data_IF_456278694576
#
_entry.id   IF_456278694576
#
_cell.length_a   1.000
_cell.length_b   1.000
_cell.length_c   1.000
_cell.angle_alpha   90.00
_cell.angle_beta   90.00
_cell.angle_gamma   90.00
#
_symmetry.space_group_name_H-M   'P 1'
#
loop_
_entity.id
_entity.type
_entity.pdbx_description
1 polymer ?
#
# COMPACT_ATOMS: atom_id res chain seq x y z
N UNK A 1 17.05 -10.41 15.31
CA UNK A 1 16.41 -10.27 14.71
C UNK A 1 15.87 -10.12 13.45
N UNK A 2 16.29 -11.32 12.24
CA UNK A 2 16.22 -11.11 11.21
C UNK A 2 14.42 -10.94 10.50
N UNK A 3 14.21 -9.88 10.22
CA UNK A 3 12.56 -9.43 9.79
C UNK A 3 13.13 -10.37 8.34
N UNK A 4 12.21 -11.49 7.70
CA UNK A 4 11.95 -11.96 7.03
C UNK A 4 10.71 -11.13 5.48
N UNK A 5 11.70 -10.64 4.68
CA UNK A 5 10.57 -9.78 3.75
C UNK A 5 9.35 -10.38 3.01
N UNK A 6 8.60 -9.87 2.94
CA UNK A 6 6.82 -10.62 2.29
C UNK A 6 6.68 -9.33 1.16
N UNK A 7 7.21 -9.58 0.09
CA UNK A 7 6.24 -8.30 -1.02
C UNK A 7 4.99 -9.47 -2.03
N UNK A 8 4.08 -8.09 -1.73
CA UNK A 8 2.96 -8.77 -2.66
C UNK A 8 3.31 -8.10 -4.29
N UNK A 9 3.80 -8.26 -4.91
CA UNK A 9 4.14 -7.58 -6.70
C UNK A 9 2.66 -8.03 -7.43
N UNK A 10 2.35 -6.97 -7.13
CA UNK A 10 1.88 -6.52 -8.75
C UNK A 10 2.33 -5.67 -9.69
N UNK A 11 2.55 -6.01 -10.50
CA UNK A 11 3.66 -5.42 -11.82
C UNK A 11 3.88 -3.40 -11.91
N UNK A 12 2.72 -3.05 -11.04
CA UNK A 12 2.81 -1.20 -10.81
C UNK A 12 2.50 -0.80 -9.19
N UNK A 13 2.48 -2.05 -8.20
CA UNK A 13 2.10 -2.13 -7.09
C UNK A 13 3.32 -3.02 -6.00
N UNK A 14 4.15 -2.53 -5.27
CA UNK A 14 4.95 -2.70 -4.14
C UNK A 14 4.83 -2.14 -2.88
N UNK A 15 4.01 -3.09 -1.97
CA UNK A 15 4.42 -2.32 -0.23
C UNK A 15 5.54 -3.29 -0.02
N UNK A 16 6.37 -2.23 0.95
CA UNK A 16 7.81 -3.18 1.70
C UNK A 16 7.34 -2.01 2.97
N UNK A 17 6.94 -3.55 4.21
CA UNK A 17 7.23 -3.43 5.53
C UNK A 17 8.35 -2.86 5.52
N UNK A 18 8.73 -1.62 6.58
CA UNK A 18 10.28 -0.75 6.86
C UNK A 18 10.62 -1.67 8.21
N UNK A 19 9.39 -1.74 9.23
CA UNK A 19 9.96 -2.45 10.31
C UNK A 19 8.33 -3.16 10.47
N UNK A 20 8.76 -4.06 11.57
CA UNK A 20 7.71 -4.37 12.41
C UNK A 20 7.99 -4.52 14.04
N UNK A 21 6.85 -3.77 14.89
CA UNK A 21 7.09 -3.66 16.38
C UNK A 21 6.07 -4.01 16.96
N UNK A 22 6.11 -4.34 18.38
CA UNK A 22 5.28 -4.89 19.13
C UNK A 22 4.28 -3.93 19.45
N UNK A 23 3.65 -3.70 19.09
CA UNK A 23 2.67 -1.96 19.34
C UNK A 23 1.65 -2.42 21.00
N UNK A 24 0.62 -1.81 21.43
CA UNK A 24 -0.09 -1.90 22.39
C UNK A 24 -0.96 -2.75 22.47
N UNK A 25 -1.07 -3.23 23.60
CA UNK A 25 -2.72 -4.53 23.50
C UNK A 25 -1.76 -5.48 23.17
N UNK A 26 -0.71 -5.78 22.75
CA UNK A 26 -0.51 -6.90 21.66
C UNK A 26 -0.63 -7.40 20.80
N UNK A 27 -1.12 -6.27 19.91
CA UNK A 27 -0.89 -5.71 18.48
C UNK A 27 0.30 -5.76 17.83
N UNK A 28 0.63 -5.99 16.62
CA UNK A 28 1.98 -5.85 15.82
C UNK A 28 1.55 -4.60 14.90
N UNK A 29 2.73 -3.96 14.64
CA UNK A 29 2.38 -2.33 13.71
C UNK A 29 3.50 -2.48 13.11
N UNK A 30 3.28 -2.32 11.65
CA UNK A 30 4.40 -2.34 10.65
C UNK A 30 4.66 -0.90 10.07
N UNK A 31 5.09 -0.44 9.80
CA UNK A 31 5.61 0.78 9.23
C UNK A 31 5.88 0.60 7.59
N UNK A 32 4.80 0.83 6.64
CA UNK A 32 4.82 0.78 5.26
C UNK A 32 5.20 1.56 4.53
N UNK A 33 6.16 1.32 3.03
CA UNK A 33 6.16 2.28 2.42
C UNK A 33 5.69 1.61 0.90
N UNK A 34 5.05 2.14 0.84
CA UNK A 34 4.00 1.78 -0.79
C UNK A 34 4.39 2.46 -2.25
N UNK A 35 4.62 1.54 -2.79
CA UNK A 35 5.56 2.37 -4.19
C UNK A 35 4.56 1.85 -5.36
N UNK A 36 3.95 2.79 -6.37
CA UNK A 36 2.94 2.73 -7.12
C UNK A 36 3.51 3.19 -8.61
N UNK A 37 3.64 2.60 -9.33
CA UNK A 37 3.81 3.05 -11.01
C UNK A 37 2.37 3.15 -11.39
N UNK A 38 2.16 4.65 -11.82
CA UNK A 38 1.13 5.30 -12.87
C UNK A 38 1.07 4.58 -13.63
N UNK A 39 0.45 3.98 -14.21
CA UNK A 39 0.54 3.33 -15.78
C UNK A 39 -0.98 3.22 -15.93
N UNK A 40 -0.84 3.18 -17.21
CA UNK A 40 -2.47 3.25 -17.63
C UNK A 40 -3.52 2.41 -16.99
N UNK A 41 -2.63 1.05 -16.79
CA UNK A 41 -4.33 -0.08 -15.93
C UNK A 41 -4.06 0.22 -14.35
N UNK A 42 -3.23 1.03 -13.61
CA UNK A 42 -3.30 1.89 -13.07
C UNK A 42 -4.15 2.66 -12.84
N UNK A 43 -4.60 3.73 -13.79
CA UNK A 43 -4.98 4.90 -13.80
C UNK A 43 -6.29 4.52 -13.99
N UNK A 44 -6.84 3.36 -15.16
CA UNK A 44 -7.87 3.22 -15.44
C UNK A 44 -8.38 2.64 -14.01
N UNK A 45 -7.94 1.96 -13.35
CA UNK A 45 -8.70 1.14 -11.76
C UNK A 45 -8.73 2.12 -10.77
N UNK A 46 -7.66 2.88 -10.24
CA UNK A 46 -7.93 4.01 -9.49
C UNK A 46 -9.01 5.46 -9.71
N UNK A 47 -9.10 5.43 -11.07
CA UNK A 47 -9.59 6.50 -11.25
C UNK A 47 -10.60 6.56 -12.75
N UNK A 48 -11.64 5.09 -12.84
CA UNK A 48 -11.86 4.70 -14.04
C UNK A 48 -12.74 6.28 -14.55
N UNK A 49 -13.04 7.08 -14.39
CA UNK A 49 -13.58 8.11 -14.85
C UNK A 49 -12.46 9.51 -15.52
N UNK A 50 -11.33 9.08 -15.37
CA UNK A 50 -10.72 10.03 -15.62
C UNK A 50 -10.75 10.72 -17.03
N UNK A 51 -10.44 9.59 -17.73
CA UNK A 51 -10.41 10.22 -19.41
C UNK A 51 -11.18 10.95 -19.77
N UNK A 52 -12.46 10.23 -19.26
CA UNK A 52 -14.04 11.07 -19.54
C UNK A 52 -14.29 12.35 -20.19
N UNK A 53 -13.21 13.14 -19.90
CA UNK A 53 -12.93 14.54 -20.18
C UNK A 53 -11.77 14.81 -21.00
N UNK A 54 -11.58 15.82 -21.50
CA UNK A 54 -10.42 16.41 -22.06
C UNK A 54 -9.40 16.68 -20.81
N UNK A 55 -9.73 17.54 -20.57
CA UNK A 55 -8.91 17.82 -18.64
C UNK A 55 -8.38 16.80 -18.58
N UNK A 56 -9.44 15.64 -17.69
CA UNK A 56 -9.24 14.52 -17.23
C UNK A 56 -7.88 13.57 -18.32
N UNK A 57 -8.10 13.26 -19.63
CA UNK A 57 -7.16 12.61 -20.54
C UNK A 57 -5.49 13.51 -20.49
N UNK A 58 -5.62 14.84 -20.36
CA UNK A 58 -4.38 15.41 -20.22
C UNK A 58 -3.92 15.30 -18.83
N UNK A 59 -4.45 15.17 -17.80
CA UNK A 59 -4.11 14.80 -16.32
C UNK A 59 -3.50 13.21 -16.25
N UNK A 60 -4.09 12.17 -17.11
CA UNK A 60 -3.96 10.79 -17.18
C UNK A 60 -2.50 10.94 -18.07
N UNK A 61 -2.66 11.48 -19.35
CA UNK A 61 -1.02 11.46 -20.02
C UNK A 61 -0.05 12.34 -18.63
N UNK A 62 -0.18 13.07 -18.47
CA UNK A 62 0.74 13.54 -17.18
C UNK A 62 1.17 12.91 -15.68
N UNK A 63 0.63 11.94 -15.29
CA UNK A 63 0.38 10.91 -14.23
C UNK A 63 0.98 9.67 -14.84
N UNK A 64 1.18 9.77 -16.65
CA UNK A 64 1.79 8.17 -16.74
C UNK A 64 2.82 8.08 -16.77
N UNK A 65 3.21 6.59 -15.62
CA UNK A 65 4.76 7.52 -16.07
C UNK A 65 5.77 7.71 -14.61
N UNK A 66 4.26 8.14 -13.81
CA UNK A 66 5.14 8.80 -12.65
C UNK A 66 4.86 7.58 -11.77
N UNK A 67 5.75 7.94 -10.45
CA UNK A 67 5.74 7.03 -9.06
C UNK A 67 5.72 7.55 -8.39
N UNK A 68 4.85 7.24 -7.26
CA UNK A 68 4.22 7.75 -6.26
C UNK A 68 5.22 7.02 -5.04
N UNK A 69 5.11 7.46 -3.98
CA UNK A 69 5.68 6.49 -2.93
C UNK A 69 4.59 7.24 -1.61
N UNK A 70 3.87 6.80 -1.24
CA UNK A 70 3.32 7.00 0.31
C UNK A 70 3.63 6.31 1.17
N UNK A 71 3.76 6.66 2.61
CA UNK A 71 4.09 5.68 3.69
C UNK A 71 3.10 5.58 4.30
N UNK A 72 3.07 4.56 5.08
CA UNK A 72 1.60 3.81 6.06
C UNK A 72 2.28 3.22 6.93
N UNK A 73 1.28 2.84 8.25
CA UNK A 73 1.01 2.00 8.84
C UNK A 73 0.01 1.12 8.79
N UNK A 74 0.37 -0.54 9.10
CA UNK A 74 -0.70 -1.01 9.24
C UNK A 74 -0.23 -2.08 10.80
N UNK A 75 -2.00 -2.01 11.19
CA UNK A 75 -1.85 -2.37 12.57
C UNK A 75 -2.48 -3.91 12.41
N UNK A 76 -1.63 -4.61 13.00
CA UNK A 76 -2.17 -6.47 12.83
C UNK A 76 -2.36 -6.26 14.68
N UNK A 77 -3.99 -6.61 14.55
CA UNK A 77 -4.74 -7.80 15.85
C UNK A 77 -4.23 -9.02 15.92
N UNK A 78 -3.57 -9.65 16.95
CA UNK A 78 -3.22 -10.56 17.28
C UNK A 78 -3.39 -11.63 18.36
N UNK A 79 -4.04 -12.95 17.59
CA UNK A 79 -4.55 -13.68 18.93
C UNK A 79 -3.38 -14.94 19.16
N UNK A 80 -3.02 -14.58 20.52
CA UNK A 80 -1.87 -14.67 21.48
C UNK A 80 -2.37 -16.40 21.81
N UNK A 81 -3.44 -16.92 21.77
CA UNK A 81 -3.79 -18.39 21.85
C UNK A 81 -3.76 -19.31 20.94
N UNK A 82 -3.97 -18.47 19.52
CA UNK A 82 -4.36 -19.35 18.17
C UNK A 82 -3.39 -19.44 17.18
N UNK A 83 -2.85 -17.92 17.83
CA UNK A 83 -1.01 -17.52 16.85
C UNK A 83 -2.10 -17.08 15.19
N UNK A 84 -2.60 -16.73 15.65
CA UNK A 84 -3.41 -16.01 13.90
C UNK A 84 -3.24 -14.38 13.89
N UNK A 85 -4.01 -13.72 13.01
CA UNK A 85 -4.33 -12.25 12.92
C UNK A 85 -5.85 -12.45 13.14
N UNK A 86 -6.59 -11.24 13.96
CA UNK A 86 -7.85 -11.14 14.36
C UNK A 86 -8.29 -9.82 13.31
N UNK A 87 -7.28 -9.08 13.36
CA UNK A 87 -7.95 -7.50 12.80
C UNK A 87 -6.33 -7.12 11.94
N UNK A 88 -7.27 -6.05 10.94
CA UNK A 88 -5.69 -5.45 9.62
C UNK A 88 -6.77 -4.01 10.43
N UNK A 89 -5.74 -3.08 10.56
CA UNK A 89 -5.96 -1.51 10.56
C UNK A 89 -4.93 -1.16 9.24
N UNK A 90 -5.29 0.00 8.45
CA UNK A 90 -4.31 0.38 8.10
C UNK A 90 -4.23 2.44 7.55
N UNK A 91 -3.48 3.05 8.01
CA UNK A 91 -3.46 4.45 7.84
C UNK A 91 -2.35 4.85 6.84
N UNK A 92 -2.67 5.97 5.79
CA UNK A 92 -1.57 6.16 5.21
C UNK A 92 -1.30 7.21 4.44
N UNK A 93 -0.53 8.14 4.45
CA UNK A 93 -0.48 10.07 4.41
C UNK A 93 -1.27 10.16 2.82
#
# INVERSE_FOLDING_TARGET
MHGRFISLSQLSFEIRAANVEQGPGGCNVAKTKTNMALCESTLRHAFPKLETSERGRQLAARLRGQRSETSGVAVFGWDNEEGRVLSVGSESD
#
